data_IF_448302504500
#
_entry.id   IF_448302504500
#
_cell.length_a   1.000
_cell.length_b   1.000
_cell.length_c   1.000
_cell.angle_alpha   90.00
_cell.angle_beta   90.00
_cell.angle_gamma   90.00
#
_symmetry.space_group_name_H-M   'P 1'
#
loop_
_entity.id
_entity.type
_entity.pdbx_description
1 polymer ?
#
# COMPACT_ATOMS: atom_id res chain seq x y z
N UNK A 1 5.11 -59.19 -23.64
CA UNK A 1 5.83 -57.92 -24.20
C UNK A 1 4.68 -56.57 -22.67
N UNK A 2 5.41 -56.55 -21.89
CA UNK A 2 4.75 -55.72 -21.01
C UNK A 2 4.36 -54.24 -21.69
N UNK A 3 3.78 -53.38 -21.94
CA UNK A 3 3.79 -51.88 -22.29
C UNK A 3 4.62 -51.54 -21.50
N UNK A 4 5.63 -50.55 -21.72
CA UNK A 4 6.25 -50.01 -21.21
C UNK A 4 5.54 -48.70 -21.05
N UNK A 5 5.19 -48.37 -19.43
CA UNK A 5 4.42 -47.29 -19.35
C UNK A 5 5.47 -46.32 -19.19
N UNK A 6 5.44 -44.84 -20.03
CA UNK A 6 5.77 -44.22 -20.17
C UNK A 6 6.09 -43.55 -19.08
N UNK A 7 7.20 -42.74 -18.55
CA UNK A 7 7.31 -42.21 -17.48
C UNK A 7 6.21 -41.31 -17.19
N UNK A 8 5.73 -40.94 -16.05
CA UNK A 8 4.44 -39.82 -15.72
C UNK A 8 5.17 -38.85 -16.13
N UNK A 9 5.07 -38.00 -16.99
CA UNK A 9 5.77 -36.99 -17.55
C UNK A 9 5.32 -35.70 -15.92
N UNK A 10 6.19 -35.40 -15.03
CA UNK A 10 5.36 -34.41 -14.35
C UNK A 10 4.40 -33.39 -15.23
N UNK A 11 3.24 -33.63 -14.33
CA UNK A 11 2.53 -32.95 -14.91
C UNK A 11 2.66 -31.48 -14.34
N UNK A 12 2.54 -30.69 -15.74
CA UNK A 12 2.90 -28.78 -14.57
C UNK A 12 1.74 -28.95 -14.09
N UNK A 13 2.03 -28.75 -13.07
CA UNK A 13 1.08 -28.38 -12.04
C UNK A 13 0.87 -26.77 -12.20
N UNK A 14 -0.18 -26.38 -12.68
CA UNK A 14 -1.04 -25.43 -12.84
C UNK A 14 -0.44 -24.43 -11.87
N UNK A 15 0.33 -22.96 -11.99
CA UNK A 15 0.73 -22.08 -10.82
C UNK A 15 -0.65 -21.76 -10.05
N UNK A 16 -0.90 -21.61 -8.83
CA UNK A 16 -2.04 -21.47 -7.73
C UNK A 16 -2.48 -20.61 -8.42
N UNK A 17 -1.52 -19.20 -9.00
CA UNK A 17 -3.05 -18.20 -9.55
C UNK A 17 -3.62 -18.40 -10.78
N UNK A 18 -2.94 -19.27 -11.64
CA UNK A 18 -3.90 -19.80 -12.60
C UNK A 18 -5.12 -20.37 -12.12
N UNK A 19 -5.12 -21.52 -11.20
CA UNK A 19 -5.92 -22.29 -10.75
C UNK A 19 -7.33 -21.48 -10.15
N UNK A 20 -6.65 -20.31 -9.23
CA UNK A 20 -7.56 -19.34 -8.61
C UNK A 20 -8.22 -18.52 -9.54
N UNK A 21 -7.45 -18.18 -10.24
CA UNK A 21 -7.92 -16.97 -11.84
C UNK A 21 -8.86 -17.62 -12.43
N UNK A 22 -8.85 -18.81 -12.67
CA UNK A 22 -10.35 -18.92 -13.63
C UNK A 22 -11.68 -18.56 -13.29
N UNK A 23 -11.82 -18.51 -11.99
CA UNK A 23 -12.77 -18.28 -11.35
C UNK A 23 -13.01 -16.66 -10.84
N UNK A 24 -11.29 -16.40 -10.02
CA UNK A 24 -11.32 -14.90 -9.61
C UNK A 24 -10.69 -14.10 -10.54
N UNK A 25 -11.31 -13.69 -11.86
CA UNK A 25 -10.62 -13.14 -13.00
C UNK A 25 -10.24 -11.80 -13.13
N UNK A 26 -11.07 -11.38 -11.71
CA UNK A 26 -10.81 -9.58 -11.25
C UNK A 26 -9.70 -9.57 -10.43
N UNK A 27 -9.30 -10.39 -9.67
CA UNK A 27 -8.09 -10.74 -8.97
C UNK A 27 -6.92 -10.71 -9.83
N UNK A 28 -6.84 -12.15 -10.75
CA UNK A 28 -6.07 -12.09 -12.01
C UNK A 28 -5.93 -10.83 -12.53
N UNK A 29 -6.59 -10.03 -12.68
CA UNK A 29 -6.28 -8.88 -13.70
C UNK A 29 -5.53 -8.22 -13.02
N UNK A 30 -6.21 -8.00 -11.85
CA UNK A 30 -5.29 -6.78 -10.65
C UNK A 30 -3.38 -7.69 -10.20
N UNK A 31 -3.28 -8.65 -10.25
CA UNK A 31 -1.95 -9.35 -10.20
C UNK A 31 -1.04 -8.68 -11.50
N UNK A 32 -1.79 -8.74 -12.54
CA UNK A 32 -0.60 -8.10 -13.81
C UNK A 32 -0.78 -6.75 -13.82
N UNK A 33 -1.08 -5.63 -12.79
CA UNK A 33 -1.14 -4.49 -12.72
C UNK A 33 0.65 -3.79 -12.46
N UNK A 34 1.37 -2.83 -13.00
CA UNK A 34 2.42 -2.67 -12.74
C UNK A 34 3.04 -2.78 -11.11
N UNK A 35 2.08 -2.74 -10.32
CA UNK A 35 2.74 -2.69 -9.02
C UNK A 35 1.85 -3.80 -8.22
N UNK A 36 2.19 -4.76 -8.26
CA UNK A 36 1.73 -6.12 -7.49
C UNK A 36 2.71 -7.04 -6.67
N UNK A 37 2.38 -7.40 -5.62
CA UNK A 37 2.83 -8.77 -5.24
C UNK A 37 3.15 -9.86 -6.14
N UNK A 38 4.69 -10.28 -5.90
CA UNK A 38 5.24 -10.91 -6.85
C UNK A 38 4.74 -12.71 -7.21
N UNK A 39 3.19 -12.50 -7.50
CA UNK A 39 2.37 -13.49 -7.13
C UNK A 39 2.22 -14.65 -8.86
N UNK A 40 2.64 -13.32 -9.96
CA UNK A 40 2.86 -13.78 -11.36
C UNK A 40 3.83 -14.74 -11.67
N UNK A 41 5.23 -14.25 -10.68
CA UNK A 41 6.48 -14.60 -10.62
C UNK A 41 6.56 -15.90 -9.77
N UNK A 42 5.50 -16.16 -9.37
CA UNK A 42 5.33 -17.26 -8.34
C UNK A 42 6.65 -17.48 -7.16
N UNK A 43 6.88 -16.10 -6.31
CA UNK A 43 7.27 -16.16 -5.25
C UNK A 43 6.15 -16.06 -3.87
N UNK A 44 5.04 -15.68 -4.39
CA UNK A 44 4.05 -15.51 -3.63
C UNK A 44 3.15 -16.37 -4.25
N UNK A 45 2.23 -17.38 -3.26
CA UNK A 45 0.70 -17.81 -3.20
C UNK A 45 -0.30 -17.08 -3.20
N UNK A 46 -1.19 -17.77 -3.47
CA UNK A 46 -2.75 -17.64 -3.30
C UNK A 46 -2.69 -17.50 -1.75
N UNK A 47 -2.69 -19.51 -1.55
CA UNK A 47 -2.27 -19.65 -0.30
C UNK A 47 -1.12 -19.46 1.03
N UNK A 48 -0.40 -18.28 0.64
CA UNK A 48 0.40 -17.85 1.50
C UNK A 48 -0.66 -16.60 2.48
N UNK A 49 -1.42 -16.20 1.92
CA UNK A 49 -2.69 -15.21 2.40
C UNK A 49 -3.50 -15.65 2.70
N UNK A 50 -4.34 -16.50 1.58
CA UNK A 50 -5.55 -17.21 1.87
C UNK A 50 -6.19 -18.88 2.09
N UNK A 51 -6.92 -18.59 2.80
CA UNK A 51 -7.44 -20.15 3.14
C UNK A 51 -8.27 -20.72 2.98
N UNK A 52 -8.11 -21.57 1.41
CA UNK A 52 -9.50 -21.83 0.74
C UNK A 52 -10.33 -22.63 1.54
N UNK A 53 -10.06 -23.55 2.90
CA UNK A 53 -10.33 -24.60 3.04
C UNK A 53 -11.58 -24.01 4.45
N UNK A 54 -11.32 -22.61 4.39
CA UNK A 54 -12.24 -21.87 5.45
C UNK A 54 -11.03 -21.12 6.60
N UNK A 55 -12.06 -19.81 6.81
CA UNK A 55 -11.03 -19.20 7.74
C UNK A 55 -12.10 -17.64 8.59
N UNK A 56 -11.71 -17.45 9.61
CA UNK A 56 -12.26 -16.35 10.56
C UNK A 56 -12.51 -15.36 10.04
N UNK A 57 -11.74 -14.85 9.46
CA UNK A 57 -11.77 -13.70 8.43
C UNK A 57 -12.64 -13.51 7.41
N UNK A 58 -13.48 -12.78 6.88
CA UNK A 58 -14.36 -12.70 6.10
C UNK A 58 -13.74 -12.83 4.79
N UNK A 59 -12.37 -12.44 5.01
CA UNK A 59 -12.21 -12.82 3.07
C UNK A 59 -11.00 -14.27 3.33
N UNK A 60 -11.57 -14.95 3.75
CA UNK A 60 -10.91 -16.10 3.99
C UNK A 60 -8.96 -15.97 4.58
N UNK A 61 -8.93 -14.84 5.29
CA UNK A 61 -7.03 -15.15 5.37
C UNK A 61 -7.06 -15.79 6.07
N UNK A 62 -5.48 -16.32 6.16
CA UNK A 62 -4.76 -16.91 7.32
C UNK A 62 -4.91 -16.46 8.82
N UNK A 63 -4.31 -15.47 8.80
CA UNK A 63 -4.45 -14.43 9.85
C UNK A 63 -6.25 -14.12 9.84
N UNK A 64 -6.27 -13.73 11.72
CA UNK A 64 -7.70 -12.89 12.31
C UNK A 64 -7.84 -11.81 11.22
N UNK A 65 -6.53 -10.57 10.97
CA UNK A 65 -7.22 -9.37 10.65
C UNK A 65 -6.22 -9.44 9.19
N UNK A 66 -6.52 -8.31 8.61
CA UNK A 66 -5.75 -8.14 7.11
C UNK A 66 -4.85 -7.28 7.63
N UNK A 67 -4.42 -6.82 9.04
CA UNK A 67 -3.30 -5.95 9.27
C UNK A 67 -1.96 -7.37 10.06
N UNK A 68 -3.12 -7.93 10.68
CA UNK A 68 -1.81 -9.32 11.12
C UNK A 68 -1.44 -10.22 10.02
N UNK A 69 -2.30 -10.20 8.90
CA UNK A 69 -1.55 -10.88 7.49
C UNK A 69 -0.55 -10.19 6.98
N UNK A 70 -0.82 -8.96 6.89
CA UNK A 70 0.28 -7.87 6.43
C UNK A 70 1.45 -8.21 7.10
N UNK A 71 1.47 -7.74 8.83
CA UNK A 71 2.62 -7.51 9.44
C UNK A 71 3.42 -9.04 9.26
N UNK A 72 2.89 -10.30 9.33
CA UNK A 72 3.68 -11.33 8.98
C UNK A 72 5.09 -11.49 8.50
N UNK A 73 4.42 -10.41 6.85
CA UNK A 73 5.72 -10.43 6.11
C UNK A 73 6.73 -9.31 6.36
N UNK A 74 5.23 -7.83 6.77
CA UNK A 74 6.19 -6.49 6.87
C UNK A 74 6.21 -6.05 8.19
N UNK A 75 7.20 -6.51 9.22
CA UNK A 75 7.06 -6.66 10.30
C UNK A 75 7.87 -5.22 10.39
N UNK A 76 8.72 -4.60 9.98
CA UNK A 76 8.99 -3.40 9.83
C UNK A 76 8.11 -2.14 9.59
N UNK A 77 6.66 -2.54 9.90
CA UNK A 77 5.65 -1.62 9.47
C UNK A 77 4.72 -2.00 11.50
N UNK A 78 4.71 -2.96 11.83
CA UNK A 78 4.27 -3.33 13.48
C UNK A 78 4.43 -2.08 14.09
N UNK A 79 5.72 -1.43 14.52
CA UNK A 79 5.82 -0.57 15.46
C UNK A 79 6.43 -1.60 16.51
N UNK A 80 6.03 -0.74 17.58
CA UNK A 80 5.33 0.46 18.61
C UNK A 80 5.91 1.28 18.03
N UNK A 81 4.98 2.85 17.72
CA UNK A 81 5.48 3.83 17.23
C UNK A 81 4.92 4.84 18.57
N UNK A 82 6.12 5.89 18.82
CA UNK A 82 5.40 7.08 19.65
C UNK A 82 4.01 7.91 19.28
N UNK A 83 4.75 7.84 17.94
CA UNK A 83 3.28 8.63 16.80
C UNK A 83 3.28 7.68 16.13
N UNK A 84 1.67 7.17 15.96
CA UNK A 84 0.99 6.41 15.35
C UNK A 84 0.01 6.86 14.11
N UNK A 85 -0.07 6.28 13.34
CA UNK A 85 -1.25 7.13 12.11
C UNK A 85 -2.30 6.24 12.59
N UNK A 86 -3.32 6.20 12.54
CA UNK A 86 -5.34 5.72 12.92
C UNK A 86 -4.83 4.95 11.96
N UNK A 87 -5.47 5.08 10.71
CA UNK A 87 -5.40 4.53 9.55
C UNK A 87 -4.66 3.06 9.45
N UNK A 88 -3.12 3.13 9.39
CA UNK A 88 -2.14 2.22 9.39
C UNK A 88 -2.94 1.00 10.56
N UNK A 89 -3.39 1.48 11.72
CA UNK A 89 -3.52 0.63 12.83
C UNK A 89 -4.58 0.02 12.36
N UNK A 90 -5.67 0.97 11.63
CA UNK A 90 -7.00 0.22 11.02
C UNK A 90 -6.80 -0.69 10.52
N UNK A 91 -6.51 -0.63 9.12
CA UNK A 91 -6.19 -1.41 7.95
C UNK A 91 -5.42 -1.23 7.13
N UNK A 92 -4.24 -2.16 6.91
CA UNK A 92 -3.32 -1.47 5.73
C UNK A 92 -4.53 -1.30 4.61
N UNK A 93 -5.37 -2.36 3.84
CA UNK A 93 -5.99 -1.89 3.05
C UNK A 93 -6.80 -0.85 2.40
N UNK A 94 -6.60 0.34 3.60
CA UNK A 94 -7.48 1.59 3.26
C UNK A 94 -6.71 2.59 2.56
N UNK A 95 -5.03 1.73 2.68
CA UNK A 95 -3.74 2.73 1.52
C UNK A 95 -3.25 1.95 0.18
N UNK A 96 -3.92 0.57 0.77
CA UNK A 96 -2.88 -0.83 -0.34
C UNK A 96 -3.74 -1.74 -0.49
N UNK A 97 -4.09 -1.94 -2.41
CA UNK A 97 -4.36 -3.31 -2.61
C UNK A 97 -3.08 -4.22 -2.72
N UNK A 98 -3.91 -5.43 -2.09
CA UNK A 98 -2.55 -6.00 -2.11
C UNK A 98 -2.74 -7.00 -3.30
N UNK A 99 -3.19 -7.33 -4.32
CA UNK A 99 -3.51 -7.74 -5.17
C UNK A 99 -3.12 -7.12 -6.70
N UNK A 100 -2.85 -5.93 -6.71
CA UNK A 100 -2.17 -4.99 -7.63
C UNK A 100 -2.97 -3.95 -7.76
N UNK A 101 -1.54 -2.55 -7.77
CA UNK A 101 -2.05 -1.48 -8.14
C UNK A 101 -1.66 -0.92 -9.19
N UNK A 102 -2.40 0.07 -10.38
CA UNK A 102 -1.65 1.01 -11.39
C UNK A 102 -0.59 2.02 -10.45
N UNK A 103 -0.62 1.96 -9.43
CA UNK A 103 -0.32 3.24 -8.71
C UNK A 103 0.99 2.48 -7.89
N UNK A 104 2.16 2.96 -7.46
CA UNK A 104 3.68 2.73 -7.20
C UNK A 104 3.55 2.30 -5.37
N UNK A 105 3.94 1.10 -5.29
CA UNK A 105 3.32 0.70 -3.85
C UNK A 105 2.26 -0.02 -3.31
N UNK A 106 1.45 -0.70 -4.57
CA UNK A 106 0.21 -1.02 -3.88
C UNK A 106 -1.00 0.13 -3.91
N UNK A 107 -0.52 1.26 -3.92
CA UNK A 107 -1.28 2.45 -3.48
C UNK A 107 -3.30 2.27 -4.64
N UNK A 108 -3.89 2.73 -3.25
CA UNK A 108 -5.08 2.56 -4.45
C UNK A 108 -5.45 3.76 -4.52
N UNK A 109 -5.15 4.96 -4.83
CA UNK A 109 -4.92 6.16 -5.35
C UNK A 109 -2.99 6.69 -5.24
N UNK A 110 -2.98 7.46 -5.87
CA UNK A 110 -2.01 8.80 -6.37
C UNK A 110 -2.05 9.76 -5.07
N UNK A 111 -0.84 9.58 -4.44
CA UNK A 111 -0.25 10.90 -3.88
C UNK A 111 -0.09 11.84 -4.76
N UNK A 112 -0.67 13.09 -4.10
CA UNK A 112 -1.55 13.42 -3.34
C UNK A 112 -2.83 13.07 -3.06
N UNK A 113 -4.04 12.55 -3.78
CA UNK A 113 -4.91 12.33 -3.87
C UNK A 113 -5.61 11.43 -2.39
N UNK A 114 -4.90 10.63 -2.75
CA UNK A 114 -4.95 9.18 -1.16
C UNK A 114 -4.94 9.84 -0.32
N UNK A 115 -4.18 11.49 0.14
CA UNK A 115 -4.11 11.86 1.66
C UNK A 115 -5.06 12.76 1.76
N UNK A 116 -5.71 13.41 0.58
CA UNK A 116 -6.48 14.22 0.86
C UNK A 116 -7.83 13.63 0.72
N UNK A 117 -8.36 12.22 0.75
CA UNK A 117 -9.39 11.73 1.26
C UNK A 117 -9.86 12.27 2.65
N UNK A 118 -8.61 12.27 3.08
CA UNK A 118 -8.55 12.64 4.70
C UNK A 118 -8.72 13.62 5.55
N UNK A 119 -7.21 14.42 4.83
CA UNK A 119 -6.61 15.33 5.08
C UNK A 119 -6.94 16.83 4.38
N UNK A 120 -7.30 17.64 4.85
CA UNK A 120 -7.40 18.82 4.50
C UNK A 120 -5.94 19.96 4.55
N UNK A 121 -5.87 19.48 2.61
CA UNK A 121 -4.48 20.46 2.70
C UNK A 121 -4.48 22.31 2.64
N UNK A 122 -5.58 22.86 2.63
CA UNK A 122 -5.89 23.81 2.35
C UNK A 122 -5.01 24.97 3.20
N UNK A 123 -4.65 24.89 3.99
CA UNK A 123 -3.20 25.20 5.20
C UNK A 123 -2.39 25.09 4.72
N UNK A 124 -1.79 23.67 3.99
CA UNK A 124 -0.61 23.24 3.71
C UNK A 124 0.52 23.78 2.57
N UNK A 125 1.55 24.00 2.51
CA UNK A 125 2.22 24.57 1.70
C UNK A 125 2.02 23.36 0.15
N UNK A 126 1.68 22.65 0.50
CA UNK A 126 1.29 21.90 -1.13
C UNK A 126 -0.08 21.78 -1.86
N UNK A 127 -0.95 22.79 -0.99
CA UNK A 127 -2.00 22.91 -1.70
C UNK A 127 -1.67 24.23 -3.06
N UNK A 128 -2.35 23.68 -4.05
CA UNK A 128 -2.65 23.84 -5.57
C UNK A 128 -3.66 25.30 -5.55
N UNK A 129 -4.19 25.52 -4.40
CA UNK A 129 -5.42 26.49 -4.96
C UNK A 129 -5.63 27.50 -3.68
N UNK A 130 -4.61 27.58 -3.18
CA UNK A 130 -4.48 28.36 -1.58
C UNK A 130 -3.92 29.50 -2.47
N UNK A 131 -3.93 29.86 -3.69
CA UNK A 131 -3.70 31.53 -4.39
C UNK A 131 -3.69 33.04 -3.60
N UNK A 132 -4.72 32.63 -3.00
CA UNK A 132 -4.88 33.57 -1.82
C UNK A 132 -4.23 34.46 -0.71
N UNK A 133 -4.07 32.70 -0.02
CA UNK A 133 -3.59 33.00 1.49
C UNK A 133 -2.24 32.94 1.00
N UNK A 134 -1.42 33.59 0.38
CA UNK A 134 0.07 33.61 0.52
C UNK A 134 1.03 33.52 1.63
N UNK A 135 1.19 32.35 1.63
CA UNK A 135 2.50 32.20 2.63
C UNK A 135 2.97 33.20 3.17
N UNK A 136 2.88 33.85 4.01
CA UNK A 136 3.28 35.24 4.44
C UNK A 136 4.62 34.49 5.26
N UNK A 137 5.84 35.45 4.98
CA UNK A 137 7.03 35.25 5.85
C UNK A 137 6.75 36.00 7.53
N UNK A 138 7.21 35.49 8.22
CA UNK A 138 7.14 35.86 9.36
C UNK A 138 6.94 37.56 9.68
N UNK A 139 7.67 37.66 8.84
CA UNK A 139 7.46 39.47 8.99
C UNK A 139 6.14 40.10 8.24
N UNK A 140 5.51 39.00 7.91
CA UNK A 140 4.13 39.48 6.93
C UNK A 140 4.56 39.87 5.50
N UNK A 141 5.73 39.63 5.36
CA UNK A 141 5.61 40.00 3.53
C UNK A 141 4.97 39.03 2.82
N UNK A 142 4.61 39.15 1.75
CA UNK A 142 4.11 37.76 0.48
C UNK A 142 5.30 37.21 0.11
N UNK A 143 5.13 35.71 0.29
CA UNK A 143 6.20 34.89 0.25
C UNK A 143 6.50 34.47 -1.79
N UNK A 144 7.30 36.06 -1.74
CA UNK A 144 7.32 35.62 -3.78
C UNK A 144 7.98 34.24 -3.82
N UNK A 145 8.72 32.94 -3.09
CA UNK A 145 8.85 32.09 -3.54
C UNK A 145 8.02 31.03 -3.50
N UNK A 146 6.94 30.96 -3.92
CA UNK A 146 5.92 29.87 -3.66
C UNK A 146 6.57 29.21 -4.89
N UNK A 147 7.58 28.56 -4.62
CA UNK A 147 7.97 27.61 -5.23
C UNK A 147 6.81 26.67 -6.38
N UNK A 148 6.42 26.79 -7.35
CA UNK A 148 5.27 26.11 -8.32
C UNK A 148 6.26 24.66 -8.36
N UNK A 149 7.06 23.92 -7.94
CA UNK A 149 7.93 22.82 -7.66
C UNK A 149 7.06 21.59 -6.48
N UNK A 150 6.24 22.56 -5.61
CA UNK A 150 5.77 22.00 -4.76
C UNK A 150 4.76 21.40 -5.10
N UNK A 151 4.03 22.14 -6.24
CA UNK A 151 2.61 21.66 -6.75
C UNK A 151 2.68 20.34 -7.32
N UNK A 152 3.82 19.97 -7.60
CA UNK A 152 3.58 18.48 -8.04
C UNK A 152 4.21 17.36 -7.68
N UNK A 153 4.49 17.61 -5.76
CA UNK A 153 5.33 16.82 -4.94
C UNK A 153 3.95 15.95 -3.94
N UNK A 154 4.47 14.66 -3.76
CA UNK A 154 3.56 13.63 -3.35
C UNK A 154 4.24 14.19 -1.59
N UNK A 155 2.94 13.99 -1.04
CA UNK A 155 3.04 14.22 0.84
C UNK A 155 4.26 13.57 1.47
N UNK A 156 4.54 12.24 0.90
CA UNK A 156 5.07 11.59 1.31
C UNK A 156 6.50 12.13 1.13
N UNK A 157 7.38 13.31 0.42
CA UNK A 157 8.72 13.93 0.24
C UNK A 157 9.19 14.12 1.50
N UNK A 158 7.74 14.61 2.33
CA UNK A 158 8.20 15.58 3.50
C UNK A 158 7.93 14.41 4.85
N UNK A 159 6.63 13.98 4.65
CA UNK A 159 5.90 13.41 5.30
C UNK A 159 5.79 11.92 5.06
N UNK A 160 7.19 10.85 5.09
CA UNK A 160 7.60 9.87 5.10
C UNK A 160 7.67 9.35 5.82
N UNK A 161 7.23 8.68 7.19
CA UNK A 161 6.86 8.47 8.02
C UNK A 161 5.60 7.54 8.35
N UNK A 162 4.57 7.97 7.49
CA UNK A 162 3.53 8.00 7.55
C UNK A 162 2.62 6.28 8.06
N UNK A 163 3.94 5.50 8.21
CA UNK A 163 3.10 4.21 9.25
C UNK A 163 3.52 4.33 10.42
N UNK A 164 4.43 5.39 10.93
CA UNK A 164 4.38 5.66 12.30
C UNK A 164 5.77 6.24 12.41
N UNK A 165 6.17 6.78 13.67
CA UNK A 165 7.34 7.64 13.84
C UNK A 165 8.01 7.63 15.42
N UNK A 166 9.38 7.32 15.67
CA UNK A 166 9.95 7.19 17.17
C UNK A 166 10.92 8.16 16.74
N UNK A 167 10.75 9.66 16.02
CA UNK A 167 11.37 10.77 15.71
C UNK A 167 10.77 11.89 17.19
N UNK A 168 11.80 12.27 18.02
CA UNK A 168 10.89 13.23 18.57
C UNK A 168 10.56 14.58 18.65
N UNK A 169 9.91 14.80 19.26
CA UNK A 169 9.00 16.61 19.03
C UNK A 169 7.80 16.18 18.08
N UNK A 170 8.16 17.49 17.24
CA UNK A 170 7.42 17.89 16.11
C UNK A 170 7.57 17.08 14.48
N UNK A 171 9.03 16.68 14.64
CA UNK A 171 9.41 15.71 13.65
C UNK A 171 8.58 14.64 13.66
N UNK A 172 8.49 13.96 14.65
CA UNK A 172 7.61 12.29 14.77
C UNK A 172 6.01 13.08 14.99
N UNK A 173 5.83 13.70 15.10
CA UNK A 173 4.07 13.95 15.52
C UNK A 173 3.65 14.16 14.18
N UNK A 174 4.67 14.55 13.15
CA UNK A 174 3.98 15.10 12.44
C UNK A 174 4.37 14.14 10.73
N UNK A 175 4.74 13.03 11.40
CA UNK A 175 5.71 11.97 10.23
C UNK A 175 7.25 12.72 9.25
N UNK A 176 7.27 13.60 9.41
CA UNK A 176 8.38 14.34 8.71
C UNK A 176 9.65 13.78 9.22
N UNK A 177 10.83 13.50 8.45
CA UNK A 177 12.34 13.27 8.80
C UNK A 177 13.25 13.66 9.18
#
# INVERSE_FOLDING_TARGET
RNPTIAPFQTTFRPNESEVCGTCHQDIRSQTLKPSHHPIVEGKIKCSDCHNPHGAISPVMLRNASVNDQCLSCHADKRGPFVFSHPPVEENCASCHNPHGSSHYKLLNEHAPNLCQDCHDAARHPGSIYGGGAAWKLPDGSPNASVNTRFIARACVNCHNAVHGSNAPGSKGRFFLR
#
